data_IF_509288127817
#
_entry.id   IF_509288127817
#
_cell.length_a   1.000
_cell.length_b   1.000
_cell.length_c   1.000
_cell.angle_alpha   90.00
_cell.angle_beta   90.00
_cell.angle_gamma   90.00
#
_symmetry.space_group_name_H-M   'P 1'
#
loop_
_entity.id
_entity.type
_entity.pdbx_description
1 polymer ?
#
# COMPACT_ATOMS: atom_id res chain seq x y z
N UNK A 1 -6.81 -17.96 -6.10
CA UNK A 1 -7.24 -16.14 -6.19
C UNK A 1 -6.45 -16.04 -7.45
N UNK A 2 -6.87 -15.27 -8.49
CA UNK A 2 -6.01 -15.52 -9.52
C UNK A 2 -5.56 -13.90 -9.16
N UNK A 3 -4.06 -13.50 -9.91
CA UNK A 3 -2.84 -12.88 -9.36
C UNK A 3 -3.47 -11.76 -10.69
N UNK A 4 -4.46 -10.82 -10.24
CA UNK A 4 -5.03 -9.83 -10.79
C UNK A 4 -4.41 -8.83 -10.40
N UNK A 5 -3.75 -7.91 -10.67
CA UNK A 5 -2.68 -6.45 -10.70
C UNK A 5 -3.79 -5.02 -11.04
N UNK A 6 -3.94 -4.63 -9.96
CA UNK A 6 -4.46 -3.51 -10.07
C UNK A 6 -4.27 -2.65 -11.09
N UNK A 7 -5.31 -1.69 -11.91
CA UNK A 7 -4.74 -0.71 -13.27
C UNK A 7 -4.91 0.52 -13.17
N UNK A 8 -4.36 1.03 -13.32
CA UNK A 8 -4.25 2.80 -13.83
C UNK A 8 -5.58 3.54 -14.28
N UNK A 9 -6.03 4.24 -13.52
CA UNK A 9 -7.33 4.69 -13.54
C UNK A 9 -8.49 4.01 -12.45
N UNK A 10 -8.11 2.60 -12.33
CA UNK A 10 -8.90 1.93 -11.45
C UNK A 10 -8.78 2.73 -9.53
N UNK A 11 -9.78 2.66 -9.13
CA UNK A 11 -9.74 3.22 -7.39
C UNK A 11 -9.26 1.88 -6.79
N UNK A 12 -8.10 2.59 -6.04
CA UNK A 12 -7.30 1.57 -5.26
C UNK A 12 -7.91 0.36 -4.35
N UNK A 13 -7.78 -0.83 -4.42
CA UNK A 13 -8.44 -1.68 -3.19
C UNK A 13 -8.76 -1.47 -1.75
N UNK A 14 -9.74 -1.59 -1.24
CA UNK A 14 -10.46 -1.15 -0.22
C UNK A 14 -9.66 -2.33 0.40
N UNK A 15 -8.54 -2.02 1.86
CA UNK A 15 -7.73 -2.73 2.56
C UNK A 15 -8.06 -2.13 3.97
N UNK A 16 -7.71 -2.57 4.63
CA UNK A 16 -7.17 -2.40 6.59
C UNK A 16 -6.38 -3.33 6.91
N UNK A 17 -4.83 -2.38 7.04
CA UNK A 17 -3.44 -2.81 7.03
C UNK A 17 -3.06 -2.35 8.42
N UNK A 18 -1.95 -3.85 9.02
CA UNK A 18 -1.21 -2.79 10.25
C UNK A 18 -0.31 -2.56 9.28
N UNK A 19 0.64 -1.15 10.03
CA UNK A 19 1.67 -0.34 9.95
C UNK A 19 2.10 -0.44 11.20
N UNK A 20 3.86 0.21 11.00
CA UNK A 20 4.48 0.73 12.34
C UNK A 20 3.73 2.02 12.86
N UNK A 21 2.85 2.80 12.58
CA UNK A 21 2.37 4.19 12.73
C UNK A 21 0.71 3.05 13.20
N UNK A 22 0.65 1.94 13.49
CA UNK A 22 -0.97 1.77 13.76
C UNK A 22 -1.63 1.18 12.35
N UNK A 23 -2.91 1.04 12.69
CA UNK A 23 -3.79 0.32 11.52
C UNK A 23 -4.16 1.62 10.88
N UNK A 24 -4.22 1.03 9.52
CA UNK A 24 -4.60 2.31 8.47
C UNK A 24 -5.55 1.56 7.20
N UNK A 25 -6.86 2.26 7.00
CA UNK A 25 -8.39 1.64 6.05
C UNK A 25 -7.32 2.82 4.77
N UNK A 26 -6.49 1.99 3.64
CA UNK A 26 -6.79 2.04 2.44
C UNK A 26 -7.92 2.30 1.34
N UNK A 27 -7.88 3.46 0.22
CA UNK A 27 -7.23 4.81 0.37
C UNK A 27 -8.03 5.56 1.65
N UNK A 28 -9.24 5.33 2.19
CA UNK A 28 -9.89 6.13 2.35
C UNK A 28 -9.26 7.52 3.82
N UNK A 29 -8.02 6.88 4.51
CA UNK A 29 -7.30 7.49 5.72
C UNK A 29 -6.51 8.37 5.30
N UNK A 30 -5.61 8.89 3.82
CA UNK A 30 -5.40 9.19 2.79
C UNK A 30 -6.43 10.11 1.82
N UNK A 31 -7.60 10.00 1.88
CA UNK A 31 -8.31 11.30 1.19
C UNK A 31 -8.13 12.58 1.15
N UNK A 32 -8.22 13.15 0.39
CA UNK A 32 -8.33 14.62 -0.49
C UNK A 32 -6.07 14.63 -0.26
N UNK A 33 -5.48 13.79 -0.11
CA UNK A 33 -3.89 13.98 -0.60
C UNK A 33 -3.47 12.64 -1.60
N UNK A 34 -2.59 12.62 -1.96
CA UNK A 34 -2.10 11.85 -2.78
C UNK A 34 -0.91 10.79 -2.00
N UNK A 35 -1.06 9.11 -2.28
CA UNK A 35 -0.11 8.43 -1.38
C UNK A 35 0.69 7.72 -2.61
N UNK A 36 2.06 7.42 -2.25
CA UNK A 36 2.69 6.21 -2.79
C UNK A 36 2.54 5.03 -1.88
N UNK A 37 2.26 3.71 -2.59
CA UNK A 37 2.31 2.70 -2.00
C UNK A 37 3.36 1.91 -2.51
N UNK A 38 4.31 1.16 -1.72
CA UNK A 38 5.84 0.78 -2.08
C UNK A 38 6.24 -0.73 -1.51
N UNK A 39 6.83 -1.41 -1.92
CA UNK A 39 6.90 -2.82 -1.27
C UNK A 39 8.39 -2.91 -1.39
N UNK A 40 9.18 -3.43 -0.34
CA UNK A 40 10.28 -4.05 -0.41
C UNK A 40 10.78 -5.20 -0.27
N UNK A 41 11.76 -6.27 -0.78
CA UNK A 41 11.36 -8.05 -0.26
C UNK A 41 11.97 -8.50 1.28
N UNK A 42 12.77 -7.53 1.82
CA UNK A 42 12.96 -7.68 3.53
C UNK A 42 13.49 -6.68 3.74
N UNK A 43 13.17 -6.34 5.40
CA UNK A 43 14.17 -5.25 5.93
C UNK A 43 15.48 -5.70 5.98
N UNK A 44 15.84 -4.64 6.22
CA UNK A 44 17.68 -4.72 6.37
C UNK A 44 18.69 -5.90 5.40
N UNK A 45 18.05 -5.50 4.02
CA UNK A 45 18.87 -5.74 2.80
C UNK A 45 19.42 -5.01 2.15
N UNK A 46 20.85 -4.71 1.64
CA UNK A 46 21.39 -3.38 1.05
C UNK A 46 20.77 -2.88 0.31
N UNK A 47 19.60 -3.23 -0.81
CA UNK A 47 19.41 -1.88 -1.82
C UNK A 47 18.17 -1.46 -1.17
N UNK A 48 17.49 -1.87 0.11
CA UNK A 48 16.56 -1.33 1.19
C UNK A 48 16.65 -0.58 1.55
N UNK A 49 17.69 -0.16 2.17
CA UNK A 49 18.46 0.40 3.26
C UNK A 49 18.14 1.88 2.91
#
# INVERSE_FOLDING_TARGET
MEGKIPLIGERFPLVEVQTTHGRVKLPDDYSGKWFVFFSHPADFTPVCT
#
